data_IF_836329684356
#
_entry.id   IF_836329684356
#
_cell.length_a   1.000
_cell.length_b   1.000
_cell.length_c   1.000
_cell.angle_alpha   90.00
_cell.angle_beta   90.00
_cell.angle_gamma   90.00
#
_symmetry.space_group_name_H-M   'P 1'
#
loop_
_entity.id
_entity.type
_entity.pdbx_description
1 polymer ?
#
# COMPACT_ATOMS: atom_id res chain seq x y z
N UNK A 1 2.19 2.51 -19.07
CA UNK A 1 2.05 2.73 -17.31
C UNK A 1 0.75 2.39 -17.28
N UNK A 2 0.76 1.93 -15.79
CA UNK A 2 -0.11 1.46 -15.11
C UNK A 2 -0.76 2.44 -14.50
N UNK A 3 -2.20 1.87 -14.35
CA UNK A 3 -3.39 2.99 -14.06
C UNK A 3 -3.25 2.30 -12.76
N UNK A 4 -3.39 3.46 -11.70
CA UNK A 4 -3.24 3.16 -10.31
C UNK A 4 -5.11 3.85 -9.64
N UNK A 5 -6.26 2.59 -9.07
CA UNK A 5 -7.30 3.60 -8.34
C UNK A 5 -7.09 2.85 -7.12
N UNK A 6 -7.57 3.93 -6.63
CA UNK A 6 -7.69 3.73 -4.93
C UNK A 6 -9.29 4.66 -4.60
N UNK A 7 -10.27 4.00 -3.41
CA UNK A 7 -10.87 4.85 -3.04
C UNK A 7 -10.38 6.07 -2.73
N UNK A 8 -11.19 7.27 -2.41
CA UNK A 8 -10.94 8.49 -2.39
C UNK A 8 -10.96 8.28 -0.29
N UNK A 9 -11.76 8.07 0.50
CA UNK A 9 -11.60 7.67 1.80
C UNK A 9 -11.82 5.98 2.23
N UNK A 10 -11.59 5.85 3.66
CA UNK A 10 -11.50 4.61 4.31
C UNK A 10 -11.78 5.25 5.48
N UNK A 11 -12.64 4.35 6.50
CA UNK A 11 -12.76 4.88 8.00
C UNK A 11 -13.35 3.62 8.72
N UNK A 12 -12.77 3.94 9.97
CA UNK A 12 -13.24 2.52 11.07
C UNK A 12 -13.12 3.32 12.28
N UNK A 13 -13.34 2.22 13.30
CA UNK A 13 -13.25 2.74 14.29
C UNK A 13 -11.79 1.95 15.03
N UNK A 14 -11.12 3.09 16.40
CA UNK A 14 -10.26 2.80 16.90
C UNK A 14 -9.87 0.99 17.45
N UNK A 15 -9.23 0.12 17.47
CA UNK A 15 -8.79 -1.17 17.52
C UNK A 15 -9.90 -1.98 16.53
N UNK A 16 -10.38 -1.68 15.62
CA UNK A 16 -10.66 -2.13 14.63
C UNK A 16 -9.59 -2.52 13.72
N UNK A 17 -9.60 -3.53 12.55
CA UNK A 17 -8.98 -3.48 11.46
C UNK A 17 -10.01 -3.23 9.94
N UNK A 18 -8.94 -2.31 9.12
CA UNK A 18 -9.46 -1.43 8.19
C UNK A 18 -7.89 -2.43 6.84
N UNK A 19 -9.09 -2.14 5.73
CA UNK A 19 -8.29 -2.50 4.50
C UNK A 19 -8.49 -1.38 3.08
N UNK A 20 -7.22 -0.62 2.95
CA UNK A 20 -7.49 -0.26 1.95
C UNK A 20 -6.75 -0.90 0.23
N UNK A 21 -7.35 0.04 -0.80
CA UNK A 21 -7.34 -0.99 -1.68
C UNK A 21 -6.78 0.00 -2.41
N UNK A 22 -5.61 -0.54 -3.83
CA UNK A 22 -4.98 -0.35 -4.68
C UNK A 22 -5.39 -0.92 -6.06
N UNK A 23 -6.03 -0.60 -7.10
CA UNK A 23 -6.32 -1.53 -8.08
C UNK A 23 -5.50 -0.92 -9.40
N UNK A 24 -4.85 -1.93 -9.88
CA UNK A 24 -3.75 -1.83 -11.09
C UNK A 24 -5.23 -1.73 -12.21
N UNK A 25 -4.85 -1.10 -13.68
CA UNK A 25 -5.42 -1.70 -14.54
C UNK A 25 -5.22 -3.19 -14.87
N UNK A 26 -5.79 -3.97 -15.62
CA UNK A 26 -5.36 -5.16 -15.70
C UNK A 26 -4.45 -5.66 -16.09
N UNK A 27 -4.13 -4.88 -17.50
CA UNK A 27 -2.51 -5.65 -17.99
C UNK A 27 -1.70 -5.17 -17.16
N UNK A 28 -1.55 -4.76 -16.49
CA UNK A 28 -0.57 -4.81 -14.79
C UNK A 28 -1.00 -5.31 -14.18
N UNK A 29 -1.98 -6.28 -13.79
CA UNK A 29 -2.34 -7.08 -12.74
C UNK A 29 -1.19 -7.69 -12.09
N UNK A 30 -0.22 -8.36 -12.77
CA UNK A 30 1.03 -8.72 -12.14
C UNK A 30 1.96 -7.98 -11.41
N UNK A 31 1.90 -6.33 -11.24
CA UNK A 31 3.03 -5.90 -11.21
C UNK A 31 2.83 -5.63 -9.69
N UNK A 32 4.45 -5.20 -8.82
CA UNK A 32 4.67 -4.98 -7.83
C UNK A 32 3.79 -3.10 -7.17
N UNK A 33 3.19 -2.79 -6.32
CA UNK A 33 3.18 -1.29 -5.72
C UNK A 33 4.15 -1.14 -4.96
N UNK A 34 3.89 -0.01 -4.40
CA UNK A 34 4.23 0.38 -2.81
C UNK A 34 3.23 1.33 -2.24
N UNK A 35 3.04 1.30 -0.82
CA UNK A 35 1.90 2.07 -0.50
C UNK A 35 3.12 3.10 0.65
N UNK A 36 2.80 4.16 0.59
CA UNK A 36 3.18 5.36 0.96
C UNK A 36 1.99 5.92 2.40
N UNK A 37 2.65 6.61 3.82
CA UNK A 37 1.78 6.86 4.39
C UNK A 37 2.18 9.05 4.57
N UNK A 38 1.71 9.56 4.55
CA UNK A 38 1.71 10.97 4.59
C UNK A 38 1.14 11.62 5.37
N UNK A 39 1.67 11.57 6.92
CA UNK A 39 1.03 12.98 7.83
C UNK A 39 0.81 14.21 7.36
N UNK A 40 -0.52 15.26 7.69
CA UNK A 40 -0.25 16.20 7.94
C UNK A 40 1.41 17.12 8.32
N UNK A 41 1.81 17.81 7.04
CA UNK A 41 3.18 18.63 7.14
C UNK A 41 4.09 17.57 7.24
N UNK A 42 3.90 15.92 7.35
CA UNK A 42 5.48 15.16 6.65
C UNK A 42 5.56 14.90 5.20
N UNK A 43 6.65 14.11 5.04
CA UNK A 43 7.43 13.83 4.17
C UNK A 43 6.52 12.43 3.68
N UNK A 44 6.16 11.97 2.71
CA UNK A 44 5.80 10.48 2.48
C UNK A 44 6.58 9.86 3.00
N UNK A 45 6.15 8.91 4.06
CA UNK A 45 6.98 7.66 4.88
C UNK A 45 6.31 6.47 3.89
N UNK A 46 7.60 5.93 3.51
CA UNK A 46 6.96 4.15 2.69
C UNK A 46 6.96 3.24 3.98
N UNK A 47 5.89 2.55 3.28
CA UNK A 47 5.05 1.16 4.54
C UNK A 47 5.39 0.54 3.65
N UNK A 48 5.15 -0.55 2.65
CA UNK A 48 5.83 -1.59 2.08
C UNK A 48 5.74 -1.72 0.85
N UNK A 49 6.11 -3.16 0.12
CA UNK A 49 5.75 -3.10 -1.24
C UNK A 49 5.03 -4.37 -1.36
N UNK A 50 4.30 -4.58 -1.81
CA UNK A 50 3.04 -5.70 -2.32
C UNK A 50 2.89 -6.12 -3.80
N UNK A 51 3.68 -7.72 -3.97
CA UNK A 51 3.73 -8.87 -5.04
C UNK A 51 2.08 -9.00 -5.68
N UNK A 52 2.24 -9.27 -7.17
CA UNK A 52 1.09 -10.17 -7.07
C UNK A 52 0.70 -11.66 -6.56
N UNK A 53 1.22 -11.75 -6.05
CA UNK A 53 1.56 -13.07 -5.19
C UNK A 53 0.90 -12.92 -3.73
N UNK A 54 1.11 -11.69 -3.60
CA UNK A 54 0.01 -11.24 -1.92
C UNK A 54 1.45 -11.38 -0.81
N UNK A 55 2.80 -11.14 -1.44
CA UNK A 55 3.92 -11.37 -0.94
C UNK A 55 4.24 -9.92 -0.40
N UNK A 56 4.37 -9.57 0.72
CA UNK A 56 4.96 -7.81 0.80
C UNK A 56 6.04 -8.04 2.01
N UNK A 57 7.19 -7.09 1.93
CA UNK A 57 7.96 -6.44 2.70
C UNK A 57 7.73 -5.23 3.36
N UNK A 58 8.12 -5.24 4.45
CA UNK A 58 7.67 -3.42 5.16
C UNK A 58 8.74 -2.64 5.08
N UNK A 59 8.75 -1.26 5.24
CA UNK A 59 10.04 -0.52 5.49
C UNK A 59 10.20 -0.63 7.04
N UNK A 60 11.26 0.31 7.17
CA UNK A 60 11.66 -0.13 8.53
C UNK A 60 10.40 0.48 9.49
N UNK A 61 10.42 0.42 10.56
CA UNK A 61 9.97 1.01 11.62
C UNK A 61 8.33 0.87 11.43
N UNK A 62 8.25 0.08 10.57
CA UNK A 62 6.49 -0.27 10.08
C UNK A 62 6.41 -1.24 10.94
N UNK A 63 5.05 -0.93 11.74
CA UNK A 63 3.98 -2.16 12.99
C UNK A 63 3.95 -3.62 12.34
N UNK A 64 4.16 -4.16 13.34
CA UNK A 64 3.69 -5.96 12.71
C UNK A 64 2.33 -5.58 12.49
N UNK A 65 1.31 -4.65 13.32
CA UNK A 65 -0.54 -4.77 12.63
C UNK A 65 -0.53 -4.44 10.80
N UNK A 66 0.48 -3.91 10.37
CA UNK A 66 0.48 -3.89 8.88
C UNK A 66 0.98 -5.16 7.95
N UNK A 67 0.04 -5.01 7.30
CA UNK A 67 0.28 -6.68 6.24
C UNK A 67 -0.17 -6.36 4.84
N UNK A 68 0.17 -6.26 3.87
CA UNK A 68 -0.68 -6.29 2.42
C UNK A 68 -0.47 -7.92 2.20
N UNK A 69 -1.59 -8.04 1.11
CA UNK A 69 -2.06 -9.04 0.26
C UNK A 69 -2.83 -8.53 -1.18
N UNK A 70 -3.17 -9.40 -1.78
CA UNK A 70 -3.68 -9.11 -2.96
C UNK A 70 -4.67 -10.29 -3.96
N UNK A 71 -5.47 -9.95 -5.07
CA UNK A 71 -6.35 -10.69 -5.44
C UNK A 71 -6.60 -9.94 -6.79
N UNK A 72 -6.11 -10.74 -7.86
CA UNK A 72 -6.06 -10.26 -9.36
C UNK A 72 -5.52 -8.79 -9.66
N UNK A 73 -6.14 -7.85 -9.99
CA UNK A 73 -5.16 -6.98 -10.14
C UNK A 73 -5.31 -5.63 -8.85
N UNK A 74 -5.88 -6.32 -7.83
CA UNK A 74 -6.33 -5.68 -6.25
C UNK A 74 -4.70 -5.23 -5.72
N UNK A 75 -4.55 -4.92 -4.65
CA UNK A 75 -3.32 -4.47 -3.92
C UNK A 75 -4.13 -4.38 -2.45
N UNK A 76 -3.85 -4.73 -1.57
CA UNK A 76 -4.35 -4.19 -0.37
C UNK A 76 -3.36 -3.85 0.49
N UNK A 77 -3.65 -2.72 1.12
CA UNK A 77 -2.78 -2.72 2.22
C UNK A 77 -3.98 -2.73 3.67
N UNK A 78 -4.16 -4.15 4.81
CA UNK A 78 -4.73 -4.23 5.95
C UNK A 78 -3.82 -4.38 6.98
N UNK A 79 -4.27 -2.64 8.40
CA UNK A 79 -3.93 -2.87 9.47
C UNK A 79 -4.77 -3.01 10.23
N UNK A 80 -4.41 -3.79 11.06
CA UNK A 80 -5.24 -4.20 12.67
C UNK A 80 -4.73 -3.49 13.81
N UNK A 81 -5.76 -3.56 14.77
CA UNK A 81 -5.80 -2.46 15.55
C UNK A 81 -5.62 -1.18 16.03
N UNK A 82 -6.81 -0.24 14.38
CA UNK A 82 -6.09 1.06 14.17
C UNK A 82 -5.89 2.05 15.45
N UNK A 83 -5.28 2.67 15.23
CA UNK A 83 -4.70 3.50 16.14
C UNK A 83 -4.80 5.11 15.67
N UNK A 84 -4.80 5.86 16.82
CA UNK A 84 -5.08 7.71 16.38
C UNK A 84 -4.07 8.10 15.30
N UNK A 85 -2.71 7.65 15.73
CA UNK A 85 -1.53 7.86 14.63
C UNK A 85 -1.56 7.07 13.03
N UNK A 86 -2.52 6.40 13.15
CA UNK A 86 -2.42 5.94 11.94
C UNK A 86 -3.79 6.93 10.87
N UNK A 87 -4.41 8.14 11.53
CA UNK A 87 -4.72 8.87 10.42
C UNK A 87 -3.62 9.44 10.20
N UNK A 88 -3.98 9.53 8.65
CA UNK A 88 -3.05 9.73 7.54
C UNK A 88 -3.88 9.51 6.24
N UNK A 89 -2.97 10.64 5.39
CA UNK A 89 -3.09 10.10 3.51
C UNK A 89 -1.88 8.99 3.26
N UNK A 90 -2.65 7.98 2.42
CA UNK A 90 -1.79 6.74 2.02
C UNK A 90 -2.34 6.27 0.59
N UNK A 91 -1.25 6.44 -0.35
CA UNK A 91 -1.01 6.26 -1.61
C UNK A 91 -0.41 5.27 -2.01
N UNK A 92 -0.55 4.78 -2.78
CA UNK A 92 0.16 3.54 -3.59
C UNK A 92 0.75 3.67 -4.86
N UNK A 93 1.42 3.45 -4.72
CA UNK A 93 2.80 4.08 -6.31
C UNK A 93 3.10 2.74 -7.07
N UNK A 94 3.55 2.50 -7.58
CA UNK A 94 4.15 1.72 -8.90
C UNK A 94 5.50 1.40 -8.45
N UNK A 95 6.15 0.24 -8.12
CA UNK A 95 7.84 0.02 -7.64
C UNK A 95 8.05 -0.26 -8.84
N UNK A 96 9.02 0.83 -9.19
CA UNK A 96 9.69 1.18 -10.61
C UNK A 96 10.78 -0.28 -10.45
N UNK A 97 10.39 -0.95 -11.08
CA UNK A 97 11.52 -2.00 -11.20
C UNK A 97 11.77 -1.90 -12.33
N UNK A 98 13.16 -1.19 -12.93
CA UNK A 98 13.15 -1.24 -14.50
C UNK A 98 13.97 -2.06 -14.33
N UNK A 99 13.11 -3.57 -15.48
CA UNK A 99 13.74 -4.59 -15.79
C UNK A 99 14.77 -3.87 -16.47
N UNK A 100 15.98 -4.12 -15.68
CA UNK A 100 17.16 -4.49 -16.46
C UNK A 100 18.22 -3.36 -16.69
N UNK A 101 18.26 -2.52 -15.86
CA UNK A 101 18.94 -1.13 -16.18
C UNK A 101 19.85 -0.97 -14.72
N UNK A 102 21.02 -1.37 -14.24
CA UNK A 102 21.93 -0.36 -13.22
C UNK A 102 22.18 0.90 -13.98
N UNK A 103 21.86 1.94 -13.38
CA UNK A 103 22.28 3.12 -13.15
C UNK A 103 21.99 3.96 -11.86
#
# INVERSE_FOLDING_TARGET
LPVLTQPPSASALLGASIKLTCTLSSEHSTYTIEWYQQRPGRSPQYIMKVKSDGSHSKGDGIPDRFMGSSSGADRYLTFSNLQSDDEAEYHCGESHTIDGQVG
#
